data_IF_660174735405
#
_entry.id   IF_660174735405
#
_cell.length_a   1.000
_cell.length_b   1.000
_cell.length_c   1.000
_cell.angle_alpha   90.00
_cell.angle_beta   90.00
_cell.angle_gamma   90.00
#
_symmetry.space_group_name_H-M   'P 1'
#
loop_
_entity.id
_entity.type
_entity.pdbx_description
1 polymer ?
#
# COMPACT_ATOMS: atom_id res chain seq x y z
N UNK A 1 1.83 9.07 23.66
CA UNK A 1 3.03 8.50 23.04
C UNK A 1 4.68 8.49 23.65
N UNK A 2 4.94 7.63 23.39
CA UNK A 2 6.34 7.28 23.61
C UNK A 2 7.26 7.80 22.35
N UNK A 3 8.48 7.42 22.76
CA UNK A 3 9.20 8.11 21.83
C UNK A 3 9.40 6.86 20.41
N UNK A 4 9.41 5.71 20.83
CA UNK A 4 9.45 4.60 19.63
C UNK A 4 7.93 4.70 18.97
N UNK A 5 7.14 5.05 19.49
CA UNK A 5 5.55 5.18 18.83
C UNK A 5 5.72 6.20 17.84
N UNK A 6 6.49 7.33 17.37
CA UNK A 6 6.50 8.38 16.89
C UNK A 6 7.73 7.66 15.55
N UNK A 7 9.04 6.56 15.89
CA UNK A 7 9.52 5.65 15.13
C UNK A 7 8.83 5.05 14.25
N UNK A 8 7.87 4.18 14.89
CA UNK A 8 6.73 2.94 14.40
C UNK A 8 6.06 3.77 13.31
N UNK A 9 5.36 4.75 13.41
CA UNK A 9 4.78 5.38 12.60
C UNK A 9 5.23 5.74 11.30
N UNK A 10 6.71 6.70 11.48
CA UNK A 10 7.09 7.31 10.79
C UNK A 10 8.06 6.42 9.69
N UNK A 11 8.41 5.27 10.56
CA UNK A 11 9.06 3.89 9.63
C UNK A 11 7.70 3.42 8.34
N UNK A 12 6.46 3.18 9.09
CA UNK A 12 5.15 2.53 8.35
C UNK A 12 4.87 3.58 7.37
N UNK A 13 5.05 5.00 7.95
CA UNK A 13 4.43 6.18 6.38
C UNK A 13 6.28 6.11 5.46
N UNK A 14 7.04 5.79 5.83
CA UNK A 14 8.15 6.13 4.66
C UNK A 14 8.22 4.56 3.57
N UNK A 15 8.08 3.40 4.52
CA UNK A 15 7.50 1.96 3.54
C UNK A 15 6.52 2.18 2.44
N UNK A 16 5.35 3.06 2.77
CA UNK A 16 4.30 3.35 2.31
C UNK A 16 4.68 4.11 1.02
N UNK A 17 5.18 5.39 1.56
CA UNK A 17 5.72 6.34 0.72
C UNK A 17 6.51 5.43 -0.74
N UNK A 18 7.62 4.95 -0.51
CA UNK A 18 8.49 4.03 -0.95
C UNK A 18 7.51 3.12 -1.96
N UNK A 19 6.18 2.68 -1.44
CA UNK A 19 5.75 1.62 -2.26
C UNK A 19 4.97 2.39 -3.22
N UNK A 20 4.37 3.66 -2.92
CA UNK A 20 3.98 4.67 -3.71
C UNK A 20 4.81 4.76 -4.93
N UNK A 21 5.64 5.45 -4.89
CA UNK A 21 6.93 5.75 -5.58
C UNK A 21 6.81 4.65 -6.50
N UNK A 22 7.59 3.32 -5.78
CA UNK A 22 7.62 2.44 -6.97
C UNK A 22 5.96 2.04 -7.87
N UNK A 23 5.23 1.39 -7.21
CA UNK A 23 3.88 1.67 -7.60
C UNK A 23 3.49 2.68 -8.62
N UNK A 24 3.68 4.17 -8.90
CA UNK A 24 2.83 5.02 -9.16
C UNK A 24 4.10 5.64 -10.80
N UNK A 25 5.30 4.56 -10.36
CA UNK A 25 6.87 5.61 -11.41
C UNK A 25 7.04 4.12 -12.05
N UNK A 26 7.25 3.18 -11.17
CA UNK A 26 8.11 1.96 -11.52
C UNK A 26 7.02 0.93 -12.35
N UNK A 27 5.91 0.04 -11.62
CA UNK A 27 4.71 -0.68 -11.64
C UNK A 27 4.13 -0.11 -12.88
N UNK A 28 3.73 1.61 -13.22
CA UNK A 28 2.67 2.32 -14.18
C UNK A 28 3.54 1.55 -15.42
N UNK A 29 4.69 1.78 -15.88
CA UNK A 29 5.64 1.79 -16.94
C UNK A 29 5.61 0.42 -17.13
N UNK A 30 5.94 -0.83 -16.35
CA UNK A 30 5.96 -2.07 -16.30
C UNK A 30 5.04 -3.00 -16.54
N UNK A 31 4.06 -2.45 -15.15
CA UNK A 31 2.59 -3.55 -15.72
C UNK A 31 1.63 -2.78 -16.39
N UNK A 32 1.00 -1.29 -16.25
CA UNK A 32 0.27 -0.70 -17.10
C UNK A 32 0.58 -0.33 -18.50
N UNK A 33 1.99 -0.46 -18.70
CA UNK A 33 2.71 -0.56 -20.03
C UNK A 33 1.99 -1.74 -20.89
N UNK A 34 2.66 -2.70 -20.30
CA UNK A 34 1.88 -3.91 -21.11
C UNK A 34 0.21 -4.11 -21.63
N UNK A 35 -0.57 -3.74 -20.22
CA UNK A 35 -1.81 -3.46 -20.46
C UNK A 35 -2.43 -2.45 -21.59
N UNK A 36 -1.64 -1.63 -21.55
CA UNK A 36 -1.72 -0.32 -22.79
C UNK A 36 -1.71 -0.75 -24.25
N UNK A 37 -0.55 -1.68 -24.15
CA UNK A 37 -0.22 -2.63 -25.46
C UNK A 37 -0.95 -3.55 -25.89
N UNK A 38 -1.84 -4.10 -25.27
CA UNK A 38 -2.44 -5.19 -25.14
C UNK A 38 -3.90 -4.79 -26.46
N UNK A 39 -4.54 -6.00 -26.36
CA UNK A 39 -5.78 -6.03 -27.67
C UNK A 39 -6.89 -5.39 -26.97
N UNK A 40 -7.01 -5.19 -25.12
CA UNK A 40 -8.35 -5.09 -24.89
C UNK A 40 -8.78 -3.86 -25.18
N UNK A 41 -10.38 -4.21 -24.79
CA UNK A 41 -11.09 -2.65 -25.20
C UNK A 41 -10.26 -1.73 -24.44
N UNK A 42 -10.20 -0.47 -24.66
CA UNK A 42 -10.33 0.95 -24.55
C UNK A 42 -11.19 1.30 -23.37
N UNK A 43 -12.51 1.24 -22.73
CA UNK A 43 -12.98 1.07 -21.58
C UNK A 43 -12.21 0.44 -20.34
N UNK A 44 -11.82 -0.92 -20.79
CA UNK A 44 -10.88 -1.99 -19.98
C UNK A 44 -9.39 -1.42 -19.88
N UNK A 45 -9.08 -0.71 -20.47
CA UNK A 45 -7.63 0.01 -20.07
C UNK A 45 -7.82 1.00 -19.37
N UNK A 46 -8.76 1.97 -19.39
CA UNK A 46 -8.90 3.30 -19.18
C UNK A 46 -9.58 2.47 -17.23
N UNK A 47 -10.33 1.89 -16.91
CA UNK A 47 -10.44 1.24 -15.64
C UNK A 47 -9.39 0.75 -14.84
N UNK A 48 -8.42 -0.20 -15.88
CA UNK A 48 -7.18 -0.53 -15.13
C UNK A 48 -6.19 0.33 -14.86
N UNK A 49 -6.09 1.63 -15.72
CA UNK A 49 -5.61 2.33 -14.96
C UNK A 49 -5.98 3.38 -13.73
N UNK A 50 -7.36 3.80 -14.02
CA UNK A 50 -8.15 3.96 -12.87
C UNK A 50 -7.66 2.90 -11.41
N UNK A 51 -7.89 1.82 -11.60
CA UNK A 51 -7.79 1.35 -10.49
C UNK A 51 -6.46 1.23 -10.20
N UNK A 52 -5.45 1.01 -10.90
CA UNK A 52 -3.82 1.12 -10.55
C UNK A 52 -3.26 2.55 -9.79
N UNK A 53 -3.76 3.48 -10.15
CA UNK A 53 -3.76 4.90 -9.55
C UNK A 53 -4.40 4.97 -8.25
N UNK A 54 -5.32 4.72 -8.67
CA UNK A 54 -6.43 4.49 -7.05
C UNK A 54 -5.33 3.82 -6.04
N UNK A 55 -4.88 2.69 -6.04
CA UNK A 55 -4.22 2.02 -5.02
C UNK A 55 -3.03 2.85 -5.11
N UNK A 56 -2.21 3.77 -5.62
CA UNK A 56 -1.02 4.21 -5.82
C UNK A 56 -1.76 6.09 -4.65
N UNK A 57 -2.49 6.14 -4.79
CA UNK A 57 -3.51 7.40 -4.21
C UNK A 57 -3.61 6.60 -2.94
N UNK A 58 -3.93 5.67 -2.26
CA UNK A 58 -4.31 4.90 -1.09
C UNK A 58 -2.83 5.19 -0.68
N UNK A 59 -1.70 4.24 -1.34
CA UNK A 59 -0.39 4.68 -0.88
C UNK A 59 0.00 5.87 -0.04
N UNK A 60 -0.43 6.74 -0.95
CA UNK A 60 0.19 8.09 -0.25
C UNK A 60 -0.54 8.48 1.12
N UNK A 61 -1.91 8.75 0.47
CA UNK A 61 -2.68 8.25 1.73
C UNK A 61 -2.33 7.76 3.27
N UNK A 62 -1.95 6.56 2.98
CA UNK A 62 -1.38 6.05 4.41
C UNK A 62 -0.17 6.23 4.15
N UNK A 63 0.85 6.95 3.71
CA UNK A 63 2.20 7.59 4.02
C UNK A 63 1.55 8.42 5.02
N UNK A 64 0.54 9.68 3.96
CA UNK A 64 0.37 10.81 4.53
C UNK A 64 -0.13 10.78 6.20
N UNK A 65 -1.67 10.43 5.84
CA UNK A 65 -1.70 9.71 7.68
C UNK A 65 -0.83 9.08 8.71
N UNK A 66 0.29 8.24 8.76
CA UNK A 66 0.62 8.01 9.13
C UNK A 66 1.70 8.66 10.12
N UNK A 67 2.24 9.72 8.92
CA UNK A 67 3.23 10.71 9.58
C UNK A 67 2.33 11.66 10.44
N UNK A 68 1.12 12.04 9.45
CA UNK A 68 0.37 12.91 10.32
C UNK A 68 0.41 12.76 12.05
N UNK A 69 -0.21 11.22 12.00
CA UNK A 69 -0.81 10.64 13.65
C UNK A 69 1.20 10.93 14.40
N UNK A 70 1.87 10.64 13.89
CA UNK A 70 3.17 10.64 14.40
C UNK A 70 3.35 12.02 14.95
N UNK A 71 3.06 12.83 14.66
CA UNK A 71 2.83 14.44 14.83
C UNK A 71 1.96 14.77 15.69
N UNK A 72 0.84 13.90 15.40
CA UNK A 72 -0.44 14.39 16.17
C UNK A 72 -1.29 13.11 16.83
N UNK A 73 -0.56 12.17 18.18
CA UNK A 73 -0.87 11.71 18.27
C UNK A 73 -2.49 11.26 19.23
N UNK A 74 -3.07 12.79 19.08
CA UNK A 74 -4.44 12.64 19.62
C UNK A 74 -5.20 12.03 18.26
N UNK A 75 -5.16 12.12 17.33
CA UNK A 75 -5.68 11.23 16.34
C UNK A 75 -5.35 9.83 15.56
N UNK A 76 -4.57 9.25 16.73
CA UNK A 76 -4.58 8.19 16.10
C UNK A 76 -5.12 7.10 15.85
N UNK A 77 -6.34 6.92 16.22
CA UNK A 77 -7.77 6.64 15.77
C UNK A 77 -7.80 6.40 14.08
N UNK A 78 -7.07 7.44 13.66
CA UNK A 78 -6.71 7.84 11.89
C UNK A 78 -6.36 6.20 11.09
N UNK A 79 -5.33 5.38 12.13
CA UNK A 79 -4.51 4.79 11.61
C UNK A 79 -5.06 3.49 11.74
N UNK A 80 -6.67 3.19 12.50
CA UNK A 80 -6.71 2.11 12.07
C UNK A 80 -7.26 1.38 11.03
N UNK A 81 -7.99 2.18 10.26
CA UNK A 81 -8.40 2.06 8.81
C UNK A 81 -7.34 1.65 7.36
N UNK A 82 -6.28 2.60 8.00
CA UNK A 82 -4.84 2.55 7.54
C UNK A 82 -4.47 1.07 7.56
N UNK A 83 -4.46 0.57 8.98
CA UNK A 83 -3.71 -0.58 9.51
C UNK A 83 -4.49 -1.78 8.46
N UNK A 84 -5.58 -1.58 8.27
CA UNK A 84 -6.86 -2.78 8.05
C UNK A 84 -6.83 -2.91 7.23
N UNK A 85 -6.83 -2.07 5.82
CA UNK A 85 -6.89 -1.53 4.77
C UNK A 85 -4.99 -2.64 4.03
N UNK A 86 -4.03 -1.82 5.06
CA UNK A 86 -2.95 -2.63 4.30
C UNK A 86 -2.99 -3.56 5.10
N UNK A 87 -3.49 -4.49 6.21
CA UNK A 87 -3.76 -6.20 6.52
C UNK A 87 -4.19 -6.49 5.32
N UNK A 88 -5.32 -6.51 5.23
CA UNK A 88 -6.38 -6.70 4.51
C UNK A 88 -5.47 -7.03 2.70
N UNK A 89 -4.84 -6.21 2.24
CA UNK A 89 -3.87 -6.03 0.84
C UNK A 89 -3.40 -7.25 0.71
N UNK A 90 -2.67 -7.33 2.02
CA UNK A 90 -1.45 -8.43 2.30
C UNK A 90 -1.81 -9.49 2.15
N UNK A 91 -3.20 -9.91 2.85
CA UNK A 91 -4.09 -11.14 3.43
C UNK A 91 -4.37 -11.82 1.33
N UNK A 92 -4.84 -10.68 0.87
CA UNK A 92 -5.44 -10.72 -0.17
C UNK A 92 -4.20 -11.09 -1.27
N UNK A 93 -3.31 -10.52 -1.13
CA UNK A 93 -2.24 -11.21 -2.09
C UNK A 93 -1.59 -12.65 -1.72
N UNK A 94 -1.58 -13.28 -0.58
CA UNK A 94 -1.01 -14.27 0.49
C UNK A 94 -2.57 -15.51 -0.55
N UNK A 95 -3.36 -14.89 0.30
CA UNK A 95 -4.51 -16.35 -0.39
C UNK A 95 -4.98 -16.26 -1.73
N UNK A 96 -4.58 -15.20 -2.98
CA UNK A 96 -4.18 -15.34 -4.27
C UNK A 96 -3.25 -16.28 -4.59
N UNK A 97 -2.48 -15.69 -3.93
CA UNK A 97 -0.97 -16.45 -4.48
C UNK A 97 -0.86 -18.07 -3.48
N UNK A 98 -1.51 -18.02 -2.83
CA UNK A 98 -1.26 -19.71 -2.59
C UNK A 98 -2.30 -21.07 -3.32
N UNK A 99 -3.40 -20.04 -3.92
CA UNK A 99 -4.22 -20.74 -5.05
C UNK A 99 -3.48 -20.47 -6.82
N UNK A 100 -4.35 -20.47 -7.51
CA UNK A 100 -3.75 -20.52 -8.86
C UNK A 100 -2.76 -19.01 -9.45
N UNK A 101 -2.76 -18.05 -8.22
CA UNK A 101 -1.92 -16.91 -8.74
C UNK A 101 -0.23 -16.96 -7.95
N UNK A 102 0.24 -17.90 -8.14
CA UNK A 102 1.13 -18.21 -7.52
C UNK A 102 2.47 -16.68 -7.74
N UNK A 103 2.73 -16.46 -8.46
CA UNK A 103 3.30 -14.85 -9.13
C UNK A 103 3.09 -13.61 -8.01
N UNK A 104 2.07 -13.89 -7.71
CA UNK A 104 1.79 -12.79 -6.71
C UNK A 104 2.61 -13.04 -5.46
N UNK A 105 2.74 -13.99 -4.91
CA UNK A 105 3.92 -14.16 -3.64
C UNK A 105 4.76 -13.82 -4.07
N UNK A 106 5.82 -13.66 -5.08
CA UNK A 106 7.04 -12.94 -5.75
C UNK A 106 6.90 -11.40 -5.74
N UNK A 107 6.01 -10.90 -5.53
CA UNK A 107 5.66 -9.12 -5.45
C UNK A 107 6.28 -8.39 -4.50
N UNK A 108 6.33 -7.86 -4.43
CA UNK A 108 6.43 -7.05 -2.72
C UNK A 108 5.60 -6.29 -2.35
N UNK A 109 4.27 -6.44 -2.79
CA UNK A 109 3.01 -5.67 -1.97
C UNK A 109 3.03 -6.19 -0.78
N UNK A 110 2.57 -7.88 -1.01
CA UNK A 110 1.99 -7.95 0.22
C UNK A 110 3.05 -7.49 1.55
N UNK A 111 4.40 -7.86 1.34
CA UNK A 111 5.49 -7.59 2.23
C UNK A 111 4.74 -6.21 2.56
N UNK A 112 5.31 -5.12 1.61
CA UNK A 112 5.01 -4.06 2.17
C UNK A 112 4.07 -3.65 3.00
N UNK A 113 2.76 -3.86 2.26
CA UNK A 113 1.45 -3.81 3.03
C UNK A 113 1.63 -4.68 4.23
N UNK A 114 1.94 -5.70 4.62
CA UNK A 114 2.03 -6.39 5.90
C UNK A 114 2.69 -5.86 7.04
N UNK A 115 4.19 -4.83 6.80
CA UNK A 115 4.72 -4.54 6.93
C UNK A 115 4.63 -2.92 7.41
N UNK A 116 4.01 -2.34 6.47
CA UNK A 116 3.22 -1.29 7.21
C UNK A 116 2.05 -1.02 7.90
N UNK A 117 1.43 -2.29 7.92
CA UNK A 117 0.19 -2.48 8.87
C UNK A 117 1.07 -2.72 10.23
N UNK A 118 1.80 -3.78 10.85
CA UNK A 118 2.90 -3.79 11.27
C UNK A 118 3.38 -2.80 12.58
N UNK A 119 4.24 -2.06 11.65
CA UNK A 119 4.82 -0.45 12.02
C UNK A 119 3.52 -0.05 12.42
N UNK A 120 2.42 0.53 11.66
CA UNK A 120 1.30 1.59 12.32
C UNK A 120 0.95 0.92 13.71
N UNK A 121 0.51 -0.54 13.63
CA UNK A 121 -0.11 -1.55 14.72
C UNK A 121 0.76 -0.72 16.19
N UNK A 122 2.03 -0.84 15.93
CA UNK A 122 3.02 -0.85 17.03
C UNK A 122 2.95 0.64 17.48
N UNK A 123 2.64 1.84 16.44
CA UNK A 123 3.26 2.93 16.76
C UNK A 123 1.68 3.60 17.35
N UNK A 124 0.65 2.91 17.29
CA UNK A 124 -0.65 3.44 17.91
C UNK A 124 -1.04 2.28 19.22
N UNK A 125 -0.43 1.27 19.28
CA UNK A 125 -0.64 0.52 20.74
C UNK A 125 -0.24 0.58 22.26
#
# INVERSE_FOLDING_TARGET
>A
MLFSDFYFLMIGATISMVGMLFHGIVGQKKYMGIINQSDLEPLTKSLSLIAWHMFTIFLFGSAFTLAYVAYFPNYSIAAYPIIAVNLFGAFLFIFLGLGKHKHLLKMPGAYLMGITALFAWLGIS
#
